data_IF_829068239244
#
_entry.id   IF_829068239244
#
_cell.length_a   1.000
_cell.length_b   1.000
_cell.length_c   1.000
_cell.angle_alpha   90.00
_cell.angle_beta   90.00
_cell.angle_gamma   90.00
#
_symmetry.space_group_name_H-M   'P 1'
#
loop_
_entity.id
_entity.type
_entity.pdbx_description
1 polymer ?
#
# COMPACT_ATOMS: atom_id res chain seq x y z
N UNK A 1 52.68 9.07 -2.53
CA UNK A 1 51.96 10.47 -1.84
C UNK A 1 50.74 10.93 -2.08
N UNK A 2 50.70 11.25 -3.65
CA UNK A 2 49.74 11.40 -3.84
C UNK A 2 48.16 9.98 -3.71
N UNK A 3 48.88 9.03 -4.00
CA UNK A 3 47.30 7.84 -3.93
C UNK A 3 47.10 7.92 -2.27
N UNK A 4 48.03 8.30 -1.18
CA UNK A 4 47.59 8.07 0.05
C UNK A 4 46.62 9.13 0.26
N UNK A 5 46.74 10.23 -0.25
CA UNK A 5 45.70 11.45 -0.02
C UNK A 5 44.41 11.12 -0.15
N UNK A 6 44.52 10.26 -1.57
CA UNK A 6 43.31 10.06 -2.05
C UNK A 6 42.43 9.00 -1.50
N UNK A 7 43.44 8.17 -1.01
CA UNK A 7 42.94 6.81 0.32
C UNK A 7 42.17 7.64 1.41
N UNK A 8 43.09 9.17 1.81
CA UNK A 8 42.52 9.44 3.20
C UNK A 8 41.14 10.18 2.97
N UNK A 9 41.27 11.34 1.94
CA UNK A 9 40.02 11.78 1.49
C UNK A 9 38.89 10.90 1.44
N UNK A 10 38.76 9.86 0.64
CA UNK A 10 37.61 8.61 0.85
C UNK A 10 37.38 8.04 1.77
N UNK A 11 37.98 8.00 2.81
CA UNK A 11 37.92 7.44 4.44
C UNK A 11 36.73 8.62 4.89
N UNK A 12 37.50 9.87 4.57
CA UNK A 12 36.58 11.00 5.67
C UNK A 12 35.52 11.11 4.58
N UNK A 13 35.28 10.79 3.51
CA UNK A 13 34.05 11.16 2.86
C UNK A 13 33.63 9.85 3.25
N UNK A 14 33.95 8.81 3.48
CA UNK A 14 32.70 7.27 4.20
C UNK A 14 33.00 7.85 5.79
N UNK A 15 33.30 7.93 6.40
CA UNK A 15 33.23 8.52 7.56
C UNK A 15 32.14 9.63 8.00
N UNK A 16 32.07 10.78 7.08
CA UNK A 16 31.39 11.67 6.80
C UNK A 16 30.00 11.57 6.31
N UNK A 17 30.02 10.70 5.54
CA UNK A 17 28.94 10.02 4.80
C UNK A 17 28.16 8.90 6.22
N UNK A 18 29.05 7.84 6.73
CA UNK A 18 28.61 7.47 7.92
C UNK A 18 27.76 8.50 9.25
N UNK A 19 28.41 9.07 9.53
CA UNK A 19 28.31 10.51 10.17
C UNK A 19 26.74 10.61 10.40
N UNK A 20 26.60 11.68 9.08
CA UNK A 20 25.07 11.75 8.63
C UNK A 20 23.97 10.77 8.63
N UNK A 21 24.35 10.12 8.07
CA UNK A 21 23.54 8.73 8.32
C UNK A 21 22.83 8.60 9.43
N UNK A 22 24.19 8.15 10.32
CA UNK A 22 23.54 8.09 11.85
C UNK A 22 23.11 9.54 12.26
N UNK A 23 23.51 10.60 12.09
CA UNK A 23 22.35 11.99 12.75
C UNK A 23 21.30 11.47 11.71
N UNK A 24 20.91 11.17 10.64
CA UNK A 24 19.67 11.61 9.87
C UNK A 24 18.68 10.72 10.26
N UNK A 25 19.59 9.23 10.67
CA UNK A 25 18.26 8.40 11.70
C UNK A 25 17.65 8.95 13.25
N UNK A 26 18.53 9.25 14.12
CA UNK A 26 18.67 10.12 14.79
C UNK A 26 17.58 11.39 14.89
N UNK A 27 17.90 11.96 13.75
CA UNK A 27 17.01 13.08 13.72
C UNK A 27 16.73 13.61 12.31
N UNK A 28 15.83 14.14 11.88
CA UNK A 28 15.28 14.94 10.79
C UNK A 28 13.89 14.32 10.29
N UNK A 29 13.64 14.57 8.53
CA UNK A 29 12.42 14.27 8.40
C UNK A 29 12.38 13.17 7.91
N UNK A 30 11.39 12.31 7.46
CA UNK A 30 11.16 11.01 6.89
C UNK A 30 9.87 11.22 6.15
N UNK A 31 9.73 11.76 4.71
CA UNK A 31 8.31 11.75 3.94
C UNK A 31 8.21 10.45 3.44
N UNK A 32 6.98 9.76 3.38
CA UNK A 32 6.09 9.02 3.11
C UNK A 32 4.84 8.90 2.39
N UNK A 33 4.65 8.52 0.84
CA UNK A 33 3.84 8.69 0.50
C UNK A 33 3.10 6.96 0.61
N UNK A 34 1.61 6.77 0.77
CA UNK A 34 1.13 5.66 0.80
C UNK A 34 -0.41 5.94 0.68
N UNK A 35 -1.00 5.01 -0.27
CA UNK A 35 -2.05 4.85 -0.88
C UNK A 35 -2.94 4.09 0.27
N UNK A 36 -4.49 4.52 0.52
CA UNK A 36 -5.17 4.08 1.62
C UNK A 36 -4.82 2.59 2.12
N UNK A 37 -5.21 1.69 0.90
CA UNK A 37 -5.09 0.44 1.84
C UNK A 37 -3.92 -0.16 2.65
N UNK A 38 -2.69 0.49 2.33
CA UNK A 38 -1.58 0.53 3.45
C UNK A 38 -2.07 0.70 4.85
N UNK A 39 -3.12 2.14 4.62
CA UNK A 39 -3.19 2.28 6.47
C UNK A 39 -2.97 1.33 7.44
N UNK A 40 -3.68 0.27 7.69
CA UNK A 40 -3.54 -0.65 8.07
C UNK A 40 -2.09 -1.05 8.86
N UNK A 41 -1.35 -1.62 7.70
CA UNK A 41 0.20 -1.73 7.95
C UNK A 41 0.84 -0.71 8.65
N UNK A 42 0.41 0.66 7.67
CA UNK A 42 1.44 1.70 8.65
C UNK A 42 1.38 1.96 10.10
N UNK A 43 0.08 1.86 10.95
CA UNK A 43 -0.24 2.01 11.69
C UNK A 43 0.98 1.14 12.80
N UNK A 44 0.82 0.44 12.68
CA UNK A 44 2.38 -0.99 13.59
C UNK A 44 3.12 -0.17 13.63
N UNK A 45 3.69 -0.34 12.24
CA UNK A 45 5.39 0.42 11.88
C UNK A 45 5.44 1.89 12.64
N UNK A 46 4.30 2.59 12.28
CA UNK A 46 4.66 4.19 13.06
C UNK A 46 5.29 3.73 14.20
N UNK A 47 3.95 3.41 14.71
CA UNK A 47 4.03 3.56 16.46
C UNK A 47 5.89 2.83 16.71
N UNK A 48 6.13 1.68 16.33
CA UNK A 48 7.49 1.24 16.41
C UNK A 48 8.32 2.05 16.53
N UNK A 49 8.35 2.48 14.58
CA UNK A 49 9.17 3.24 14.81
C UNK A 49 9.55 5.31 15.51
N UNK A 50 8.56 5.20 15.59
CA UNK A 50 8.40 6.50 16.65
C UNK A 50 9.24 6.33 18.15
N UNK A 51 9.47 4.90 18.44
CA UNK A 51 9.50 4.80 19.89
C UNK A 51 10.76 4.39 19.44
N UNK A 52 11.34 4.40 19.01
CA UNK A 52 12.83 3.58 18.43
C UNK A 52 13.70 4.82 17.97
N UNK A 53 13.17 5.67 17.52
CA UNK A 53 13.03 7.22 16.90
C UNK A 53 12.57 8.48 16.95
N UNK A 54 12.86 8.28 18.06
CA UNK A 54 11.46 9.50 18.94
C UNK A 54 11.98 10.97 18.58
N UNK A 55 13.21 11.39 17.57
CA UNK A 55 13.70 12.79 17.36
C UNK A 55 13.68 12.43 15.53
N UNK A 56 13.14 11.54 15.07
CA UNK A 56 12.56 11.76 13.38
C UNK A 56 11.54 11.98 12.96
N UNK A 57 11.13 13.31 12.81
CA UNK A 57 9.60 13.68 11.93
C UNK A 57 9.21 12.81 10.68
N UNK A 58 7.96 12.47 10.59
CA UNK A 58 6.89 11.64 10.05
C UNK A 58 5.99 12.47 9.28
N UNK A 59 6.73 12.49 8.00
CA UNK A 59 5.38 13.33 7.38
C UNK A 59 4.97 11.84 6.37
N UNK A 60 3.15 11.44 6.01
CA UNK A 60 2.72 10.63 5.56
C UNK A 60 1.86 11.46 4.25
N UNK A 61 1.67 10.80 3.33
CA UNK A 61 1.09 11.50 2.08
C UNK A 61 -0.01 10.46 1.44
N UNK A 62 -1.28 10.86 1.92
CA UNK A 62 -2.18 9.68 1.42
C UNK A 62 -2.30 10.06 0.03
N UNK A 63 -2.48 9.60 -1.63
CA UNK A 63 -2.91 10.39 -2.22
C UNK A 63 -3.06 9.27 -3.34
N UNK A 64 -3.44 9.52 -4.52
CA UNK A 64 -3.55 8.23 -5.73
C UNK A 64 -2.38 8.16 -6.03
N UNK A 65 -2.13 6.80 -6.66
CA UNK A 65 -0.92 6.23 -6.78
C UNK A 65 0.01 7.37 -8.18
N UNK A 66 -0.87 8.19 -9.45
CA UNK A 66 0.13 9.05 -9.88
C UNK A 66 0.58 10.14 -9.51
N UNK A 67 0.00 10.49 -8.19
CA UNK A 67 0.05 11.86 -7.51
C UNK A 67 1.57 11.35 -6.53
N UNK A 68 1.31 10.08 -6.03
CA UNK A 68 2.23 9.69 -4.88
C UNK A 68 3.94 9.32 -6.20
N UNK A 69 3.55 8.43 -7.11
CA UNK A 69 4.55 8.73 -8.56
C UNK A 69 5.08 9.74 -8.48
N UNK A 70 4.56 11.16 -9.06
CA UNK A 70 4.90 12.21 -9.44
C UNK A 70 5.60 12.98 -8.00
N UNK A 71 5.48 12.69 -7.13
CA UNK A 71 5.74 12.85 -5.90
C UNK A 71 7.60 12.17 -5.81
N UNK A 72 7.31 11.03 -5.88
CA UNK A 72 8.59 10.25 -5.50
C UNK A 72 10.04 10.54 -6.83
N UNK A 73 9.12 10.69 -7.86
CA UNK A 73 9.99 11.10 -9.07
C UNK A 73 10.81 12.66 -8.74
N UNK A 74 9.91 13.86 -8.03
CA UNK A 74 10.55 15.08 -7.36
C UNK A 74 11.09 14.79 -6.11
N UNK A 75 11.74 13.89 -5.47
CA UNK A 75 11.84 13.55 -4.49
C UNK A 75 11.35 13.97 -3.19
N UNK A 76 10.14 14.14 -3.40
CA UNK A 76 9.22 15.27 -2.57
C UNK A 76 9.17 13.83 -1.29
N UNK A 77 8.71 12.70 -1.54
CA UNK A 77 8.58 11.69 -0.72
C UNK A 77 10.43 10.92 -0.63
N UNK A 78 10.20 9.97 0.14
CA UNK A 78 11.69 9.59 0.46
C UNK A 78 10.79 7.71 -0.33
N UNK A 79 10.17 7.27 -0.23
CA UNK A 79 9.38 6.25 -0.63
C UNK A 79 7.86 6.20 -0.81
N UNK A 80 7.31 5.45 -1.35
CA UNK A 80 5.98 5.02 -1.61
C UNK A 80 5.67 3.56 -1.60
N UNK A 81 4.24 3.63 -0.75
CA UNK A 81 3.61 2.40 -0.47
C UNK A 81 2.32 2.07 -1.03
N UNK A 82 2.17 1.27 -2.11
CA UNK A 82 1.18 0.66 -3.13
C UNK A 82 1.50 -0.02 -3.66
N UNK A 83 0.25 -0.67 -3.99
CA UNK A 83 0.10 -2.06 -5.50
C UNK A 83 0.92 -1.60 -6.41
N UNK A 84 1.31 -2.83 -6.99
CA UNK A 84 1.96 -2.54 -8.01
C UNK A 84 1.65 -2.05 -9.22
N UNK A 85 2.02 -0.78 -9.94
CA UNK A 85 0.90 -0.37 -10.57
C UNK A 85 1.21 -1.50 -12.57
N UNK A 86 -0.14 -1.29 -12.98
CA UNK A 86 0.13 -1.87 -14.24
C UNK A 86 1.17 -1.64 -15.32
N UNK A 87 1.14 -0.12 -15.15
CA UNK A 87 2.10 0.61 -16.11
C UNK A 87 3.84 0.66 -15.14
N UNK A 88 4.32 0.23 -16.06
CA UNK A 88 6.12 0.76 -15.83
C UNK A 88 6.42 2.21 -15.51
N UNK A 89 7.49 2.74 -14.37
CA UNK A 89 7.43 4.31 -14.21
C UNK A 89 8.91 4.27 -14.46
N UNK A 90 9.46 4.62 -15.30
CA UNK A 90 11.06 5.04 -15.42
C UNK A 90 11.55 5.27 -14.21
N UNK A 91 13.07 5.02 -14.08
CA UNK A 91 13.71 5.54 -12.95
C UNK A 91 12.56 5.17 -11.59
N UNK A 92 11.93 4.50 -11.68
CA UNK A 92 11.53 3.51 -10.08
C UNK A 92 11.42 2.39 -10.36
N UNK A 93 11.98 1.88 -8.82
CA UNK A 93 12.12 0.22 -8.41
C UNK A 93 11.09 -0.21 -7.27
N UNK A 94 10.50 -1.17 -8.09
CA UNK A 94 9.31 -1.87 -6.93
C UNK A 94 9.82 -2.86 -5.88
N UNK A 95 9.96 -3.40 -5.17
CA UNK A 95 10.34 -4.43 -4.24
C UNK A 95 8.70 -5.23 -3.69
N UNK A 96 8.28 -5.83 -3.85
CA UNK A 96 7.05 -6.47 -3.27
C UNK A 96 7.36 -6.98 -1.45
N UNK A 97 6.45 -6.70 -1.24
CA UNK A 97 6.35 -7.04 0.82
C UNK A 97 5.11 -7.97 0.72
N UNK A 98 3.79 -7.70 -0.03
CA UNK A 98 3.44 -9.38 0.23
C UNK A 98 2.41 -9.37 -0.98
N UNK A 99 1.52 -10.34 -1.20
CA UNK A 99 0.48 -10.75 -2.48
C UNK A 99 -0.68 -10.70 -1.59
N UNK A 100 -1.94 -9.97 -2.17
CA UNK A 100 -2.98 -9.83 -1.69
C UNK A 100 -4.21 -9.83 -2.89
N UNK A 101 -5.37 -9.92 -2.70
CA UNK A 101 -6.64 -10.14 -3.67
C UNK A 101 -7.51 -8.85 -3.63
N UNK A 102 -8.52 -9.03 -4.81
CA UNK A 102 -9.60 -7.97 -5.13
C UNK A 102 -10.38 -9.07 -4.19
N UNK A 103 -11.31 -8.06 -3.03
CA UNK A 103 -12.41 -8.99 -2.57
C UNK A 103 -13.57 -7.95 -2.59
N UNK A 104 -14.82 -8.70 -2.53
CA UNK A 104 -16.48 -8.07 -2.43
C UNK A 104 -16.19 -7.91 -1.00
N UNK A 105 -16.56 -6.68 -0.42
CA UNK A 105 -16.63 -6.74 1.34
C UNK A 105 -18.28 -6.47 0.92
N UNK A 106 -18.55 -6.50 2.22
CA UNK A 106 -20.00 -6.55 2.75
C UNK A 106 -19.91 -6.86 4.09
N UNK A 107 -21.08 -5.96 4.73
CA UNK A 107 -21.69 -5.87 6.58
C UNK A 107 -21.54 -7.42 6.71
N UNK A 108 -21.53 -7.87 7.93
CA UNK A 108 -21.49 -9.69 8.48
C UNK A 108 -23.33 -10.00 8.18
N UNK A 109 -23.83 -8.97 7.96
CA UNK A 109 -25.33 -9.70 7.98
C UNK A 109 -25.76 -9.81 6.24
N UNK A 110 -25.08 -9.59 5.69
CA UNK A 110 -25.14 -9.43 3.79
C UNK A 110 -25.34 -11.16 3.38
N UNK A 111 -26.15 -11.25 2.54
CA UNK A 111 -26.38 -12.74 2.27
C UNK A 111 -25.09 -13.30 1.78
N UNK A 112 -24.44 -12.52 0.94
CA UNK A 112 -23.06 -12.91 0.83
C UNK A 112 -21.96 -13.20 1.78
N UNK A 113 -22.15 -12.65 3.13
CA UNK A 113 -21.30 -12.82 3.97
C UNK A 113 -20.72 -14.46 4.28
N UNK A 114 -21.50 -15.23 3.90
CA UNK A 114 -21.72 -16.71 4.03
C UNK A 114 -20.75 -17.58 2.85
N UNK A 115 -20.72 -16.42 1.89
CA UNK A 115 -19.72 -17.52 0.89
C UNK A 115 -18.51 -17.78 0.73
N UNK A 116 -17.57 -18.61 0.60
CA UNK A 116 -16.62 -18.78 0.53
C UNK A 116 -15.71 -17.97 -0.93
N UNK A 117 -16.36 -17.67 -1.69
CA UNK A 117 -15.72 -16.77 -2.58
C UNK A 117 -17.31 -16.52 -3.50
N UNK A 118 -17.11 -15.51 -4.70
CA UNK A 118 -18.41 -14.59 -5.35
C UNK A 118 -17.85 -14.50 -6.56
N UNK A 119 -18.71 -14.63 -7.78
CA UNK A 119 -18.74 -14.72 -8.85
C UNK A 119 -19.01 -13.46 -9.35
N UNK A 120 -18.36 -12.57 -11.00
CA UNK A 120 -19.05 -11.55 -10.83
C UNK A 120 -20.32 -11.58 -11.66
N UNK A 121 -21.34 -12.41 -11.58
CA UNK A 121 -22.50 -12.69 -12.27
C UNK A 121 -23.11 -12.40 -11.09
N UNK A 122 -22.66 -12.84 -9.29
CA UNK A 122 -23.23 -12.86 -8.48
C UNK A 122 -22.97 -11.58 -7.53
N UNK A 123 -22.32 -10.87 -8.09
CA UNK A 123 -21.57 -9.28 -7.37
C UNK A 123 -22.89 -8.33 -8.24
N UNK A 124 -23.00 -8.88 -9.69
CA UNK A 124 -24.38 -7.87 -10.65
C UNK A 124 -25.85 -8.03 -10.13
N UNK A 125 -26.02 -9.12 -9.21
CA UNK A 125 -27.12 -9.24 -8.23
C UNK A 125 -27.81 -7.68 -7.43
N UNK A 126 -26.50 -6.98 -6.92
CA UNK A 126 -26.43 -6.10 -5.49
C UNK A 126 -26.30 -4.89 -6.00
N UNK A 127 -26.84 -3.79 -5.46
CA UNK A 127 -26.37 -2.45 -5.45
C UNK A 127 -24.49 -2.04 -5.01
N UNK A 128 -23.81 -1.47 -6.06
CA UNK A 128 -22.30 -1.37 -5.96
C UNK A 128 -22.18 0.27 -5.32
N UNK A 129 -21.52 0.40 -4.17
CA UNK A 129 -20.39 1.70 -3.77
C UNK A 129 -18.64 1.17 -4.30
N UNK A 130 -19.04 2.09 -4.81
CA UNK A 130 -17.28 1.85 -5.98
C UNK A 130 -16.05 2.68 -5.68
N UNK A 131 -14.93 2.60 -5.18
CA UNK A 131 -13.75 3.39 -5.22
C UNK A 131 -13.93 4.37 -6.65
N UNK A 132 -13.91 5.57 -6.08
CA UNK A 132 -13.63 6.42 -7.57
C UNK A 132 -12.67 5.89 -8.77
N UNK A 133 -12.98 6.42 -9.66
CA UNK A 133 -11.49 6.19 -10.66
C UNK A 133 -10.00 6.65 -10.90
N UNK A 134 -8.77 6.13 -10.56
CA UNK A 134 -7.65 6.33 -10.56
C UNK A 134 -7.64 5.59 -9.16
N UNK A 135 -8.69 5.50 -8.00
CA UNK A 135 -7.76 4.39 -7.39
C UNK A 135 -7.62 2.88 -7.59
N UNK A 136 -6.57 2.02 -6.59
CA UNK A 136 -5.99 1.11 -7.16
C UNK A 136 -6.84 -0.24 -7.34
N UNK A 137 -7.59 -0.26 -5.81
CA UNK A 137 -8.59 -1.40 -6.20
C UNK A 137 -9.94 -1.02 -7.34
N UNK A 138 -10.32 0.17 -7.88
CA UNK A 138 -11.20 0.42 -9.11
C UNK A 138 -10.52 0.02 -10.41
N UNK A 139 -9.07 0.31 -10.43
CA UNK A 139 -8.09 0.40 -11.98
C UNK A 139 -8.06 -1.20 -11.60
N UNK A 140 -7.60 -1.94 -10.68
CA UNK A 140 -7.45 -3.57 -10.80
C UNK A 140 -8.68 -4.10 -10.99
N UNK A 141 -9.92 -3.57 -10.34
CA UNK A 141 -11.24 -4.28 -10.68
C UNK A 141 -11.34 -4.05 -12.07
N UNK A 142 -11.49 -2.98 -12.47
CA UNK A 142 -12.03 -2.73 -14.29
C UNK A 142 -10.90 -3.65 -15.24
N UNK A 143 -9.68 -3.55 -14.88
CA UNK A 143 -8.94 -4.73 -15.83
C UNK A 143 -9.67 -6.03 -15.29
N UNK A 144 -10.11 -6.72 -14.54
CA UNK A 144 -10.87 -7.95 -14.46
C UNK A 144 -11.97 -8.09 -14.83
N UNK A 145 -12.71 -6.98 -15.13
CA UNK A 145 -14.54 -6.98 -15.57
C UNK A 145 -14.08 -6.66 -17.30
N UNK A 146 -13.25 -6.36 -17.78
CA UNK A 146 -12.99 -6.24 -19.46
C UNK A 146 -12.73 -7.45 -20.13
N UNK A 147 -12.37 -8.44 -19.38
CA UNK A 147 -12.18 -10.22 -19.48
C UNK A 147 -13.93 -10.52 -19.76
N UNK A 148 -14.73 -9.93 -18.90
CA UNK A 148 -15.96 -10.77 -18.47
C UNK A 148 -17.74 -9.75 -19.00
N UNK A 149 -17.19 -8.09 -19.28
CA UNK A 149 -18.26 -7.55 -19.58
C UNK A 149 -19.78 -7.64 -18.74
N UNK A 150 -19.83 -8.02 -17.32
CA UNK A 150 -20.83 -7.99 -16.32
C UNK A 150 -21.33 -6.20 -16.54
N UNK A 151 -22.61 -6.43 -16.18
CA UNK A 151 -23.14 -5.63 -15.83
C UNK A 151 -23.65 -5.73 -13.94
N UNK A 152 -22.85 -4.08 -13.81
CA UNK A 152 -23.11 -3.60 -12.41
C UNK A 152 -23.99 -2.68 -12.16
N UNK A 153 -24.73 -2.87 -10.99
CA UNK A 153 -25.69 -1.49 -10.50
C UNK A 153 -25.02 -0.73 -9.64
N UNK A 154 -23.83 0.38 -10.27
CA UNK A 154 -23.18 1.33 -9.35
C UNK A 154 -24.25 2.28 -9.26
N UNK A 155 -24.03 2.40 -7.36
CA UNK A 155 -25.19 3.50 -6.89
C UNK A 155 -23.94 4.79 -6.48
N UNK A 156 -22.69 4.46 -6.11
CA UNK A 156 -22.15 5.50 -5.51
C UNK A 156 -20.68 5.39 -5.99
N UNK A 157 -20.12 6.42 -6.32
CA UNK A 157 -18.87 6.18 -6.28
C UNK A 157 -17.87 7.50 -5.44
N UNK A 158 -16.98 6.71 -4.95
CA UNK A 158 -16.29 7.44 -3.81
C UNK A 158 -14.89 7.66 -3.80
N UNK A 159 -14.11 8.33 -3.43
CA UNK A 159 -12.64 8.62 -3.43
C UNK A 159 -12.06 8.61 -2.10
N UNK A 160 -12.94 8.43 -0.79
CA UNK A 160 -12.65 8.12 0.19
C UNK A 160 -13.30 6.90 0.82
N UNK A 161 -11.82 6.34 1.35
CA UNK A 161 -12.72 4.43 1.61
C UNK A 161 -13.23 4.58 2.90
N UNK A 162 -12.59 5.17 3.86
CA UNK A 162 -13.07 4.89 5.03
C UNK A 162 -14.54 5.29 5.39
N UNK A 163 -15.25 6.60 4.22
CA UNK A 163 -16.77 6.54 4.17
C UNK A 163 -17.16 5.61 3.49
N UNK A 164 -16.59 5.06 2.58
CA UNK A 164 -17.07 3.62 2.11
C UNK A 164 -17.37 3.00 2.40
N UNK A 165 -16.43 2.27 3.37
CA UNK A 165 -16.10 1.25 4.69
C UNK A 165 -17.54 1.83 5.58
N UNK A 166 -17.98 3.21 6.36
CA UNK A 166 -18.80 3.25 7.38
C UNK A 166 -20.20 3.05 6.27
N UNK A 167 -20.45 3.24 4.94
CA UNK A 167 -21.11 2.84 4.53
C UNK A 167 -21.62 1.42 4.45
N UNK A 168 -20.67 0.63 3.60
CA UNK A 168 -21.10 -0.48 3.80
C UNK A 168 -21.23 -1.10 4.92
N UNK A 169 -20.99 -0.89 5.74
CA UNK A 169 -20.97 -1.30 7.56
C UNK A 169 -22.49 -1.14 7.82
N UNK A 170 -23.29 -0.37 7.28
CA UNK A 170 -24.89 0.38 7.66
C UNK A 170 -25.88 0.03 6.61
N UNK A 171 -25.61 -0.69 5.39
CA UNK A 171 -26.25 -1.08 4.49
C UNK A 171 -26.35 -2.01 3.75
N UNK A 172 -27.15 -2.71 2.79
CA UNK A 172 -26.88 -3.52 2.08
C UNK A 172 -25.89 -3.42 0.90
N UNK A 173 -25.34 -2.31 1.04
CA UNK A 173 -24.06 -2.04 -0.38
C UNK A 173 -23.33 -3.21 -0.26
N UNK A 174 -22.39 -3.43 -1.47
CA UNK A 174 -20.97 -3.39 -1.41
C UNK A 174 -20.41 -2.97 -2.40
N UNK A 175 -18.64 -3.00 -1.90
CA UNK A 175 -17.99 -2.91 -2.14
C UNK A 175 -17.01 -3.52 -2.65
N UNK A 176 -16.04 -3.07 -3.31
CA UNK A 176 -14.66 -3.80 -4.00
C UNK A 176 -13.56 -3.13 -3.45
N UNK A 177 -12.75 -4.01 -2.63
CA UNK A 177 -11.09 -3.38 -2.47
C UNK A 177 -10.54 -4.55 -2.66
N UNK A 178 -9.00 -4.18 -2.48
CA UNK A 178 -8.19 -5.09 -1.58
C UNK A 178 -8.33 -5.24 -0.20
N UNK A 179 -8.28 -6.57 0.09
CA UNK A 179 -8.58 -7.60 1.23
C UNK A 179 -8.11 -6.90 2.28
N UNK A 180 -6.56 -6.66 1.97
CA UNK A 180 -5.44 -5.73 3.09
C UNK A 180 -5.75 -4.35 3.71
N UNK A 181 -7.32 -3.51 3.03
CA UNK A 181 -7.90 -2.78 3.74
C UNK A 181 -8.73 -2.73 4.46
N UNK A 182 -9.32 -3.37 4.90
CA UNK A 182 -10.45 -4.02 5.92
C UNK A 182 -9.83 -5.08 7.18
N UNK A 183 -8.34 -5.08 6.99
CA UNK A 183 -7.53 -6.12 8.16
C UNK A 183 -7.98 -5.80 9.78
N UNK A 184 -8.01 -4.80 9.79
CA UNK A 184 -8.70 -4.05 11.65
C UNK A 184 -10.08 -3.85 11.50
N UNK A 185 -10.96 -3.80 10.31
CA UNK A 185 -12.18 -3.29 10.69
C UNK A 185 -13.06 -4.55 11.02
N UNK A 186 -13.77 -3.98 11.80
CA UNK A 186 -15.18 -5.07 12.39
C UNK A 186 -16.50 -4.53 12.01
N UNK A 187 -17.45 -5.51 11.97
CA UNK A 187 -18.83 -5.80 11.16
C UNK A 187 -18.86 -5.91 10.01
N UNK A 188 -17.60 -5.67 9.01
CA UNK A 188 -17.52 -6.30 7.62
C UNK A 188 -16.87 -7.36 7.37
N UNK A 189 -16.78 -7.99 5.97
CA UNK A 189 -15.98 -9.41 5.53
C UNK A 189 -15.54 -9.01 4.20
N UNK A 190 -14.49 -9.38 3.91
CA UNK A 190 -14.13 -9.16 2.82
C UNK A 190 -14.04 -10.63 2.38
N UNK A 191 -14.59 -11.23 0.83
CA UNK A 191 -15.34 -12.61 -0.11
C UNK A 191 -14.40 -12.87 -0.88
N UNK A 192 -13.37 -13.46 -1.24
CA UNK A 192 -12.57 -13.51 -2.22
C UNK A 192 -13.73 -13.25 -4.15
N UNK A 193 -12.93 -12.98 -5.18
CA UNK A 193 -13.78 -12.43 -6.29
C UNK A 193 -13.17 -13.91 -6.78
N UNK A 194 -14.06 -14.88 -7.37
CA UNK A 194 -13.50 -15.60 -8.27
C UNK A 194 -12.91 -16.19 -9.45
N UNK A 195 -12.11 -15.09 -10.03
CA UNK A 195 -11.54 -14.51 -11.35
C UNK A 195 -10.13 -14.84 -10.88
N UNK A 196 -9.02 -15.59 -11.87
CA UNK A 196 -7.94 -15.57 -11.56
C UNK A 196 -7.12 -14.10 -11.73
N UNK A 197 -7.58 -13.14 -12.28
CA UNK A 197 -6.71 -11.89 -12.48
C UNK A 197 -6.86 -11.12 -11.08
N UNK A 198 -7.41 -11.57 -9.93
CA UNK A 198 -7.62 -10.59 -8.84
C UNK A 198 -6.42 -10.85 -8.09
N UNK A 199 -5.34 -10.86 -8.11
CA UNK A 199 -3.86 -10.60 -7.34
C UNK A 199 -3.52 -9.33 -7.59
N UNK A 200 -3.38 -8.92 -6.47
CA UNK A 200 -2.45 -7.55 -6.13
C UNK A 200 -0.93 -7.59 -5.42
N UNK A 201 -0.04 -7.24 -6.33
CA UNK A 201 1.41 -7.32 -4.97
C UNK A 201 1.41 -6.02 -4.32
N UNK A 202 1.30 -6.11 -3.18
CA UNK A 202 1.99 -4.64 -2.24
C UNK A 202 3.17 -4.49 -2.34
N UNK A 203 3.59 -3.32 -2.89
CA UNK A 203 5.35 -2.60 -2.94
C UNK A 203 5.89 -1.88 -2.37
N UNK A 204 6.95 -1.62 -1.85
CA UNK A 204 7.86 -0.44 -1.72
C UNK A 204 8.41 -0.07 -3.18
N UNK A 205 8.24 0.92 -3.35
CA UNK A 205 8.47 2.06 -4.35
C UNK A 205 9.57 2.66 -4.40
N UNK A 206 10.73 2.71 -5.05
CA UNK A 206 11.54 3.77 -5.03
C UNK A 206 12.75 4.20 -6.16
N UNK A 207 13.17 5.20 -5.95
CA UNK A 207 13.62 5.97 -7.01
C UNK A 207 14.94 5.30 -6.88
N UNK A 208 15.34 5.08 -8.49
CA UNK A 208 16.90 4.06 -8.78
C UNK A 208 18.10 5.15 -8.70
N UNK A 209 18.98 4.35 -8.12
CA UNK A 209 20.20 5.31 -8.32
C UNK A 209 20.48 6.49 -7.45
N UNK A 210 19.26 6.67 -6.65
CA UNK A 210 18.91 7.77 -5.64
C UNK A 210 19.37 7.31 -4.13
N UNK A 211 19.86 8.23 -3.30
CA UNK A 211 20.39 8.17 -1.91
C UNK A 211 19.30 7.80 -1.29
N UNK A 212 19.22 6.85 -0.44
CA UNK A 212 18.60 6.37 0.30
C UNK A 212 19.03 7.07 2.03
N UNK A 213 17.99 7.19 2.16
CA UNK A 213 18.10 7.93 3.63
C UNK A 213 17.85 6.56 4.29
N UNK A 214 18.72 7.02 5.10
CA UNK A 214 19.01 5.40 6.38
C UNK A 214 17.74 5.20 7.35
N UNK A 215 17.18 6.84 7.88
CA UNK A 215 15.68 6.07 8.04
C UNK A 215 14.84 5.48 7.22
N UNK A 216 14.89 5.79 5.89
CA UNK A 216 13.68 4.84 4.97
C UNK A 216 13.79 3.17 5.04
N UNK A 217 15.22 2.85 5.05
CA UNK A 217 15.65 1.66 4.93
C UNK A 217 15.13 1.09 6.39
N UNK A 218 15.60 1.61 7.29
CA UNK A 218 14.98 0.70 8.74
C UNK A 218 13.05 0.89 8.76
N UNK A 219 12.82 2.04 8.18
CA UNK A 219 11.59 2.09 8.43
C UNK A 219 10.74 0.69 7.39
N UNK A 220 11.18 0.98 6.29
CA UNK A 220 10.75 -0.09 5.49
C UNK A 220 11.37 -1.64 6.04
N UNK A 221 12.48 -2.12 6.67
CA UNK A 221 12.84 -2.94 7.10
C UNK A 221 12.01 -3.31 8.55
N UNK A 222 11.46 -2.39 9.62
CA UNK A 222 9.91 -2.67 10.51
C UNK A 222 8.77 -3.30 9.64
N UNK A 223 8.65 -2.61 8.91
CA UNK A 223 7.15 -2.95 7.84
C UNK A 223 7.53 -4.05 7.70
N UNK A 224 8.40 -4.55 7.18
CA UNK A 224 8.44 -5.66 6.12
C UNK A 224 8.37 -6.88 7.91
N UNK A 225 8.92 -6.29 8.70
CA UNK A 225 8.95 -7.20 9.95
C UNK A 225 7.37 -7.26 10.79
N UNK A 226 6.62 -6.61 10.43
CA UNK A 226 5.30 -6.16 10.90
C UNK A 226 4.32 -7.18 11.53
N UNK A 227 3.73 -7.59 11.85
CA UNK A 227 3.09 -8.70 12.39
C UNK A 227 1.79 -8.94 11.00
N UNK A 228 1.11 -7.14 10.56
CA UNK A 228 0.36 -7.33 9.89
C UNK A 228 1.22 -7.87 8.09
N UNK A 229 2.40 -7.85 8.14
CA UNK A 229 3.22 -8.17 6.64
C UNK A 229 3.32 -9.70 6.64
N UNK A 230 3.30 -10.45 8.04
CA UNK A 230 3.84 -11.81 8.43
C UNK A 230 2.62 -12.38 8.40
N UNK A 231 1.15 -11.94 8.82
CA UNK A 231 0.07 -12.86 9.07
C UNK A 231 -0.31 -12.78 6.93
N UNK A 232 -0.23 -12.27 6.64
CA UNK A 232 -0.30 -12.30 5.02
C UNK A 232 0.53 -13.13 4.28
N UNK A 233 1.54 -13.42 4.64
CA UNK A 233 2.89 -14.12 4.31
C UNK A 233 2.37 -15.51 4.21
N UNK A 234 1.56 -16.24 5.94
CA UNK A 234 1.26 -16.62 6.30
C UNK A 234 0.01 -17.79 6.06
N UNK A 235 -0.87 -16.63 5.41
CA UNK A 235 -2.10 -17.29 4.63
C UNK A 235 -2.01 -17.61 3.53
N UNK A 236 -0.88 -17.50 3.03
CA UNK A 236 -0.60 -17.85 1.60
C UNK A 236 0.25 -19.79 2.00
N UNK A 237 0.75 -20.16 2.83
CA UNK A 237 1.80 -21.10 3.33
C UNK A 237 0.53 -22.76 3.41
N UNK A 238 -0.79 -21.98 4.24
CA UNK A 238 -1.63 -23.01 4.21
C UNK A 238 -2.68 -23.34 3.41
#
# INVERSE_FOLDING_TARGET
>A
NKFKFIKLMTIADICKSRMNDLKALLAGTLNIGATHTFSPILTETLLDFMKLYPKVKLNIHYKSMEELMGMLEKSEVDFVLAFKPSRRYEGVESHILFNNHLAVIVNNHHPLSQNKSVTLTEIGKYDIALPAKGMQARNAFEQVIVHYSPQFRVRLELNEVHILLKLIKQSDLITILSEATIHDEQGIKAIPIDVPESGMEGCVHLLKNSYRKRSALEFIRLLSESNAIRERIRDWIT
#
